data_IF_314961865295
#
_entry.id   IF_314961865295
#
_cell.length_a   1.000
_cell.length_b   1.000
_cell.length_c   1.000
_cell.angle_alpha   90.00
_cell.angle_beta   90.00
_cell.angle_gamma   90.00
#
_symmetry.space_group_name_H-M   'P 1'
#
loop_
_entity.id
_entity.type
_entity.pdbx_description
1 polymer ?
#
# COMPACT_ATOMS: atom_id res chain seq x y z
N UNK A 1 39.26 58.44 8.11
CA UNK A 1 39.34 57.23 9.00
C UNK A 1 38.43 56.62 9.02
N UNK A 2 38.01 56.06 7.85
CA UNK A 2 36.51 55.18 7.63
C UNK A 2 36.67 53.61 8.30
N UNK A 3 35.90 53.65 9.70
CA UNK A 3 35.88 51.87 10.30
C UNK A 3 34.22 50.82 9.64
N UNK A 4 34.79 50.36 8.32
CA UNK A 4 34.00 49.87 7.98
C UNK A 4 32.92 48.92 8.94
N UNK A 5 31.21 48.85 8.94
CA UNK A 5 30.94 47.52 9.22
C UNK A 5 30.65 46.51 9.44
N UNK A 6 31.04 45.63 10.47
CA UNK A 6 31.40 43.77 10.58
C UNK A 6 30.33 43.07 9.92
N UNK A 7 30.37 42.50 9.07
CA UNK A 7 29.18 41.35 8.49
C UNK A 7 28.90 40.60 9.69
N UNK A 8 27.88 40.57 9.57
CA UNK A 8 26.92 39.58 10.77
C UNK A 8 26.75 38.25 9.70
N UNK A 9 27.52 37.36 9.99
CA UNK A 9 27.11 35.98 10.11
C UNK A 9 26.31 35.31 10.35
N UNK A 10 24.62 35.76 9.59
CA UNK A 10 23.89 34.48 9.98
C UNK A 10 23.91 33.54 9.78
N UNK A 11 23.81 32.53 10.91
CA UNK A 11 23.79 30.92 10.92
C UNK A 11 22.80 29.94 10.48
N UNK A 12 22.45 30.06 8.94
CA UNK A 12 21.80 29.56 8.82
C UNK A 12 21.77 28.00 9.18
N UNK A 13 20.70 27.44 10.11
CA UNK A 13 20.97 26.04 10.54
C UNK A 13 19.60 26.11 9.25
N UNK A 14 20.15 25.66 8.48
CA UNK A 14 18.74 25.30 7.54
C UNK A 14 18.27 23.86 8.03
N UNK A 15 16.87 23.48 8.00
CA UNK A 15 16.16 22.99 8.40
C UNK A 15 17.04 20.97 7.90
N UNK A 16 17.46 20.31 8.23
CA UNK A 16 17.54 19.21 8.13
C UNK A 16 16.46 18.48 7.79
N UNK A 17 15.61 18.82 7.96
CA UNK A 17 14.54 17.57 8.33
C UNK A 17 14.00 17.29 6.37
N UNK A 18 13.97 16.63 6.37
CA UNK A 18 14.07 15.88 4.99
C UNK A 18 12.78 15.83 4.76
N UNK A 19 12.02 16.29 3.56
CA UNK A 19 10.70 15.89 3.15
C UNK A 19 10.12 14.94 4.12
N UNK A 20 9.01 15.49 4.77
CA UNK A 20 8.16 14.46 5.75
C UNK A 20 7.19 13.65 4.68
N UNK A 21 7.56 12.41 4.33
CA UNK A 21 7.40 11.43 3.04
C UNK A 21 5.77 10.74 3.68
N UNK A 22 5.31 11.64 3.13
CA UNK A 22 3.67 11.13 3.29
C UNK A 22 3.09 9.88 2.13
N UNK A 23 3.24 8.99 2.56
CA UNK A 23 2.53 7.86 1.79
C UNK A 23 0.97 7.52 1.32
N UNK A 24 0.80 9.28 0.80
CA UNK A 24 -0.82 9.54 0.65
C UNK A 24 -1.33 9.03 -1.13
N UNK A 25 -0.04 8.53 -1.56
CA UNK A 25 -0.12 8.06 -2.90
C UNK A 25 -0.02 6.17 -2.89
N UNK A 26 -0.30 5.87 -2.13
CA UNK A 26 -0.88 4.64 -1.47
C UNK A 26 -2.33 4.55 -1.31
N UNK A 27 -3.11 3.38 -2.35
CA UNK A 27 -4.38 3.59 -2.00
C UNK A 27 -4.72 1.50 -2.06
N UNK A 28 -5.87 1.37 -1.27
CA UNK A 28 -6.67 -0.26 -1.24
C UNK A 28 -7.46 0.03 -2.95
N UNK A 29 -7.33 -1.47 -3.24
CA UNK A 29 -8.23 -1.48 -4.87
C UNK A 29 -9.08 -2.72 -4.58
N UNK A 30 -10.10 -3.05 -4.76
CA UNK A 30 -10.80 -4.23 -4.56
C UNK A 30 -11.37 -4.72 -6.48
N UNK A 31 -11.52 -5.90 -6.78
CA UNK A 31 -12.05 -5.93 -8.04
C UNK A 31 -13.30 -6.65 -7.78
N UNK A 32 -13.57 -7.52 -6.52
CA UNK A 32 -15.07 -7.90 -6.48
C UNK A 32 -16.30 -6.88 -7.11
N UNK A 33 -17.33 -7.91 -7.71
CA UNK A 33 -18.10 -7.09 -9.00
C UNK A 33 -17.74 -6.04 -9.93
N UNK A 34 -16.85 -5.96 -10.47
CA UNK A 34 -16.53 -4.75 -11.33
C UNK A 34 -15.78 -5.80 -12.59
N UNK A 35 -15.86 -5.19 -13.80
CA UNK A 35 -15.07 -5.83 -14.73
C UNK A 35 -13.36 -5.30 -14.99
N UNK A 36 -12.74 -5.78 -15.67
CA UNK A 36 -11.13 -5.34 -15.77
C UNK A 36 -11.52 -4.45 -16.45
N UNK A 37 -11.72 -3.76 -16.84
CA UNK A 37 -11.86 -2.74 -18.09
C UNK A 37 -12.15 -1.42 -16.75
N UNK A 38 -13.02 -1.40 -15.94
CA UNK A 38 -13.54 -0.43 -15.07
C UNK A 38 -12.42 -0.77 -13.76
N UNK A 39 -11.30 -1.87 -13.69
CA UNK A 39 -10.72 -1.64 -12.54
C UNK A 39 -9.33 -1.10 -13.07
N UNK A 40 -9.21 -1.51 -14.43
CA UNK A 40 -8.08 -0.89 -15.24
C UNK A 40 -8.08 0.92 -14.99
N UNK A 41 -9.48 1.39 -15.42
CA UNK A 41 -9.67 2.45 -15.40
C UNK A 41 -9.68 2.78 -14.05
N UNK A 42 -10.32 2.57 -13.26
CA UNK A 42 -9.98 2.85 -11.86
C UNK A 42 -8.51 3.60 -11.23
N UNK A 43 -7.54 2.05 -11.70
CA UNK A 43 -5.98 2.67 -11.39
C UNK A 43 -5.65 3.71 -12.27
N UNK A 44 -6.09 3.95 -13.32
CA UNK A 44 -5.66 5.31 -14.24
C UNK A 44 -6.27 6.58 -13.50
N UNK A 45 -7.63 6.67 -13.62
CA UNK A 45 -7.91 7.66 -12.81
C UNK A 45 -7.51 8.07 -11.32
N UNK A 46 -6.49 7.19 -10.70
CA UNK A 46 -5.97 7.18 -9.37
C UNK A 46 -4.62 7.24 -9.97
N UNK A 47 -4.22 7.64 -10.72
CA UNK A 47 -2.40 7.81 -11.57
C UNK A 47 -1.76 6.47 -11.05
N UNK A 48 -1.88 5.23 -10.68
CA UNK A 48 -1.22 4.20 -10.26
C UNK A 48 -0.67 3.84 -11.61
N UNK A 49 0.98 4.22 -11.29
CA UNK A 49 1.98 2.80 -12.31
C UNK A 49 2.33 1.49 -11.53
N UNK A 50 2.33 1.10 -10.07
CA UNK A 50 1.94 -0.03 -9.68
C UNK A 50 1.13 -0.46 -9.45
N UNK A 51 1.03 -1.74 -9.21
CA UNK A 51 0.15 -2.79 -8.48
C UNK A 51 0.46 -3.41 -7.77
N UNK A 52 0.54 -3.84 -6.45
CA UNK A 52 1.12 -4.40 -5.25
C UNK A 52 -0.20 -5.68 -5.20
N UNK A 53 -0.07 -6.77 -5.71
CA UNK A 53 -1.24 -7.48 -5.11
C UNK A 53 -0.92 -8.76 -3.66
N UNK A 54 -1.46 -8.35 -2.93
CA UNK A 54 -1.67 -8.87 -1.47
C UNK A 54 -2.20 -10.10 -0.97
N UNK A 55 -2.91 -10.44 -2.29
CA UNK A 55 -3.45 -12.00 -2.03
C UNK A 55 -2.29 -12.95 -1.99
N UNK A 56 -2.33 -14.03 -0.81
CA UNK A 56 -1.56 -15.25 -0.57
C UNK A 56 -1.21 -16.27 -2.09
N UNK A 57 -2.52 -16.22 -2.53
CA UNK A 57 -2.53 -16.97 -3.69
C UNK A 57 -3.21 -15.75 -4.95
N UNK A 58 -2.23 -15.53 -6.04
CA UNK A 58 -2.87 -14.93 -6.92
C UNK A 58 -3.45 -15.26 -7.90
N UNK A 59 -4.56 -16.44 -7.38
CA UNK A 59 -5.36 -17.44 -8.29
C UNK A 59 -7.09 -16.81 -8.34
N UNK A 60 -7.71 -16.14 -9.40
CA UNK A 60 -9.05 -15.82 -9.48
C UNK A 60 -9.33 -16.49 -10.79
N UNK A 61 -11.36 -17.16 -10.20
CA UNK A 61 -11.94 -17.44 -11.52
C UNK A 61 -12.03 -16.63 -12.16
N UNK A 62 -12.13 -15.87 -11.70
CA UNK A 62 -12.91 -14.01 -12.61
C UNK A 62 -11.40 -13.58 -13.78
N UNK A 63 -11.94 -13.72 -14.71
CA UNK A 63 -11.29 -13.63 -15.80
C UNK A 63 -10.60 -12.35 -15.74
N UNK A 64 -9.28 -12.61 -16.42
CA UNK A 64 -8.31 -11.41 -16.09
C UNK A 64 -7.22 -11.49 -14.92
N UNK A 65 -8.01 -11.65 -13.66
CA UNK A 65 -7.09 -11.47 -12.04
C UNK A 65 -6.20 -12.35 -11.49
N UNK A 66 -6.24 -13.62 -12.33
CA UNK A 66 -4.86 -14.45 -12.16
C UNK A 66 -3.69 -14.11 -12.58
N UNK A 67 -2.40 -13.79 -12.00
CA UNK A 67 -1.55 -13.42 -12.13
C UNK A 67 -0.58 -13.36 -13.22
N UNK A 68 -0.47 -14.12 -13.39
CA UNK A 68 -0.31 -13.69 -15.23
C UNK A 68 -0.68 -13.42 -16.19
N UNK A 69 -1.99 -13.44 -16.25
CA UNK A 69 -3.24 -12.30 -17.29
C UNK A 69 -3.25 -11.33 -16.60
N UNK A 70 -3.40 -11.13 -15.48
CA UNK A 70 -3.14 -9.36 -14.67
C UNK A 70 -1.83 -8.70 -14.87
N UNK A 71 -0.99 -9.35 -14.87
CA UNK A 71 0.80 -8.81 -15.08
C UNK A 71 0.79 -8.33 -16.69
N UNK A 72 0.77 -9.36 -17.39
CA UNK A 72 0.46 -8.89 -18.65
C UNK A 72 -0.40 -7.82 -19.24
N UNK A 73 -1.73 -7.96 -18.66
CA UNK A 73 -2.66 -6.83 -19.09
C UNK A 73 -2.44 -5.72 -18.34
N UNK A 74 -1.75 -5.85 -17.62
CA UNK A 74 -1.97 -4.10 -16.74
C UNK A 74 -0.15 -3.57 -17.19
N UNK A 75 0.76 -4.63 -18.08
CA UNK A 75 1.88 -4.19 -18.86
C UNK A 75 1.53 -2.91 -20.38
N UNK A 76 0.38 -3.54 -20.39
CA UNK A 76 0.08 -3.03 -21.62
C UNK A 76 -0.71 -1.49 -21.80
N UNK A 77 -0.87 -1.39 -20.07
CA UNK A 77 -1.64 0.00 -19.98
C UNK A 77 -0.40 0.53 -19.19
N UNK A 78 0.84 0.32 -18.89
CA UNK A 78 2.13 0.80 -18.45
C UNK A 78 2.00 0.71 -16.90
N UNK A 79 1.35 -0.06 -16.38
CA UNK A 79 1.03 -0.27 -14.74
C UNK A 79 1.91 -1.83 -14.41
N UNK A 80 2.74 -1.55 -13.90
CA UNK A 80 3.68 -2.64 -13.73
C UNK A 80 3.01 -3.58 -12.42
N UNK A 81 2.71 -4.57 -12.55
CA UNK A 81 2.70 -5.59 -11.78
C UNK A 81 3.78 -5.80 -10.24
N UNK A 82 3.09 -6.14 -8.95
CA UNK A 82 4.10 -6.54 -8.00
C UNK A 82 3.31 -7.63 -7.22
N UNK A 83 3.61 -8.92 -7.17
CA UNK A 83 2.93 -9.90 -5.87
C UNK A 83 3.92 -9.78 -4.58
N UNK A 84 2.92 -9.66 -3.17
CA UNK A 84 3.68 -9.65 -2.27
C UNK A 84 3.32 -10.81 -1.00
N UNK A 85 3.51 -11.64 -1.75
CA UNK A 85 2.93 -13.14 -0.85
C UNK A 85 2.94 -13.01 0.47
N UNK A 86 4.19 -12.01 1.16
CA UNK A 86 4.14 -12.12 2.26
C UNK A 86 3.25 -11.23 3.00
N UNK A 87 2.64 -10.72 2.43
CA UNK A 87 1.40 -9.32 3.12
C UNK A 87 -0.22 -10.62 2.62
N UNK A 88 0.06 -11.79 2.57
CA UNK A 88 -0.88 -12.47 2.50
C UNK A 88 -2.05 -12.68 2.97
N UNK A 89 -3.15 -12.76 3.48
CA UNK A 89 -4.19 -13.34 4.74
C UNK A 89 -4.48 -14.60 4.44
N UNK A 90 -4.02 -15.93 5.29
CA UNK A 90 -4.37 -17.21 5.29
C UNK A 90 -6.40 -17.38 5.53
N UNK A 91 -6.54 -18.26 4.54
CA UNK A 91 -8.21 -18.71 4.56
C UNK A 91 -8.19 -18.90 5.57
N UNK A 92 -8.09 -19.22 7.26
CA UNK A 92 -8.55 -19.68 8.33
C UNK A 92 -8.58 -18.00 9.27
N UNK A 93 -8.09 -17.51 8.94
CA UNK A 93 -8.25 -15.45 9.22
C UNK A 93 -8.99 -15.04 8.45
N UNK A 94 -9.05 -15.31 7.30
CA UNK A 94 -10.46 -14.23 6.98
C UNK A 94 -11.43 -14.77 6.38
N UNK A 95 -12.07 -15.50 7.17
CA UNK A 95 -13.52 -15.75 7.56
C UNK A 95 -14.17 -14.70 8.68
N UNK A 96 -13.01 -14.40 9.83
CA UNK A 96 -13.35 -13.14 10.52
C UNK A 96 -13.44 -12.12 9.77
N UNK A 97 -12.80 -11.52 8.85
CA UNK A 97 -13.10 -10.56 8.29
C UNK A 97 -14.35 -9.97 7.48
N UNK A 98 -15.60 -10.88 7.66
CA UNK A 98 -16.75 -10.79 6.73
C UNK A 98 -17.82 -10.13 7.71
N UNK A 99 -17.61 -10.55 8.33
CA UNK A 99 -19.01 -9.92 9.75
C UNK A 99 -18.05 -8.75 10.41
N UNK A 100 -18.33 -7.55 9.48
CA UNK A 100 -17.44 -6.16 10.19
C UNK A 100 -18.06 -5.60 12.00
N UNK A 101 -16.97 -5.18 12.95
CA UNK A 101 -17.34 -4.80 13.84
C UNK A 101 -17.83 -5.60 14.98
N UNK A 102 -17.38 -7.49 14.67
CA UNK A 102 -17.91 -8.34 15.73
C UNK A 102 -16.47 -8.81 16.23
N UNK A 103 -16.77 -9.41 17.48
CA UNK A 103 -15.83 -9.90 18.20
C UNK A 103 -14.64 -10.94 17.21
N UNK A 104 -15.63 -11.52 16.38
CA UNK A 104 -14.82 -12.44 15.48
C UNK A 104 -13.80 -11.55 14.44
N UNK A 105 -14.16 -10.10 14.24
CA UNK A 105 -13.55 -9.41 13.08
C UNK A 105 -12.39 -8.75 13.52
N UNK A 106 -12.87 -8.50 15.05
CA UNK A 106 -11.28 -7.68 15.93
C UNK A 106 -10.31 -8.62 16.02
N UNK A 107 -10.91 -10.07 15.93
CA UNK A 107 -9.51 -10.87 16.70
C UNK A 107 -8.94 -11.10 15.08
N UNK A 108 -9.72 -11.50 14.30
CA UNK A 108 -9.10 -11.90 12.57
C UNK A 108 -8.16 -10.65 12.38
N UNK A 109 -8.51 -9.44 12.90
CA UNK A 109 -7.35 -7.98 12.48
C UNK A 109 -6.15 -8.04 13.14
N UNK A 110 -6.20 -8.62 14.42
CA UNK A 110 -5.39 -8.36 15.56
C UNK A 110 -4.24 -9.83 14.88
N UNK A 111 -5.02 -10.77 14.84
CA UNK A 111 -4.06 -11.99 14.54
C UNK A 111 -3.12 -11.26 13.00
N UNK A 112 -3.97 -10.74 11.94
CA UNK A 112 -3.30 -10.12 10.46
C UNK A 112 -1.93 -9.49 11.21
N UNK A 113 -2.67 -8.40 11.92
CA UNK A 113 -1.35 -7.35 12.58
C UNK A 113 -0.52 -8.09 13.03
N UNK A 114 -0.01 -9.53 13.84
CA UNK A 114 0.76 -9.92 14.28
C UNK A 114 1.83 -10.31 13.22
N UNK A 115 0.96 -11.19 12.11
CA UNK A 115 1.67 -11.55 11.09
C UNK A 115 2.24 -10.60 10.33
N UNK A 116 1.66 -9.30 10.39
CA UNK A 116 3.23 -8.41 9.91
C UNK A 116 3.67 -7.74 10.71
N UNK A 117 4.27 -8.60 11.35
CA UNK A 117 5.39 -8.06 12.78
C UNK A 117 6.51 -9.06 12.12
N UNK A 118 6.25 -10.02 11.06
CA UNK A 118 7.13 -11.49 10.88
C UNK A 118 8.29 -10.60 9.67
N UNK A 119 9.53 -11.05 9.69
CA UNK A 119 10.11 -10.09 9.17
C UNK A 119 10.07 -10.34 7.49
N UNK A 120 9.89 -11.40 6.96
CA UNK A 120 9.46 -11.39 5.60
C UNK A 120 8.08 -10.16 5.36
N UNK A 121 6.97 -10.36 6.36
CA UNK A 121 6.07 -9.43 5.94
C UNK A 121 6.65 -7.93 6.68
N UNK A 122 7.92 -7.10 7.25
CA UNK A 122 7.75 -5.62 6.96
C UNK A 122 8.75 -5.68 6.22
N UNK A 123 10.10 -6.85 5.71
CA UNK A 123 10.42 -6.04 4.10
C UNK A 123 9.72 -6.12 2.93
N UNK A 124 8.56 -6.47 2.85
CA UNK A 124 7.68 -6.59 2.17
C UNK A 124 6.46 -5.26 2.03
N UNK A 125 6.68 -4.65 3.32
CA UNK A 125 5.86 -3.33 3.91
C UNK A 125 6.92 -2.62 3.65
N UNK A 126 8.28 -2.92 3.91
CA UNK A 126 9.47 -1.44 3.53
C UNK A 126 9.65 -1.41 1.97
N UNK A 127 9.41 -2.43 0.97
CA UNK A 127 9.32 -2.40 -0.02
C UNK A 127 8.27 -1.14 -0.79
N UNK A 128 7.11 -1.78 -0.42
CA UNK A 128 5.72 -1.11 -0.60
C UNK A 128 6.03 0.71 -0.26
N UNK A 129 6.49 0.70 0.67
CA UNK A 129 7.29 2.22 0.59
C UNK A 129 7.55 2.78 -0.34
N UNK A 130 9.13 2.17 -0.46
CA UNK A 130 10.28 2.52 -1.29
C UNK A 130 9.18 2.57 -2.62
N UNK A 131 8.25 1.81 -3.11
CA UNK A 131 7.98 2.28 -4.51
C UNK A 131 6.87 3.65 -4.23
N UNK A 132 6.30 3.84 -2.91
CA UNK A 132 5.53 5.11 -2.70
C UNK A 132 6.50 6.10 -2.68
N UNK A 133 7.48 6.24 -2.84
CA UNK A 133 8.74 7.11 -2.64
C UNK A 133 8.95 7.65 -4.29
N UNK A 134 8.97 6.40 -5.22
CA UNK A 134 9.14 6.65 -6.89
C UNK A 134 7.93 6.64 -7.54
N UNK A 135 7.42 6.30 -7.02
CA UNK A 135 6.08 5.73 -8.12
C UNK A 135 5.12 7.06 -7.67
N UNK A 136 4.14 7.58 -8.95
CA UNK A 136 3.27 8.72 -8.78
C UNK A 136 1.66 7.98 -7.84
N UNK A 137 1.85 6.76 -7.96
CA UNK A 137 0.77 5.91 -6.79
C UNK A 137 0.78 4.89 -6.97
N UNK A 138 0.23 4.17 -5.90
CA UNK A 138 0.77 2.94 -5.39
C UNK A 138 -0.64 1.79 -5.04
N UNK A 139 -1.28 1.10 -6.31
CA UNK A 139 -2.50 0.42 -5.35
C UNK A 139 -2.14 -1.13 -4.90
N UNK A 140 -2.51 -0.73 -3.76
CA UNK A 140 -2.72 -2.37 -3.61
C UNK A 140 -3.75 -3.16 -3.40
N UNK A 141 -3.79 -4.44 -3.94
CA UNK A 141 -4.83 -5.45 -4.57
C UNK A 141 -5.23 -6.21 -3.39
N UNK A 142 -6.32 -6.25 -3.29
CA UNK A 142 -7.27 -7.99 -2.78
C UNK A 142 -8.83 -7.71 -3.61
N UNK A 143 -9.26 -8.91 -3.41
CA UNK A 143 -10.58 -9.30 -4.03
C UNK A 143 -11.74 -8.77 -3.62
N UNK A 144 -11.55 -8.03 -2.49
CA UNK A 144 -13.12 -7.31 -1.62
C UNK A 144 -12.85 -6.43 -1.89
N UNK A 145 -14.29 -6.04 -2.32
CA UNK A 145 -14.40 -4.42 -2.72
C UNK A 145 -14.46 -3.40 -1.06
N UNK A 146 -14.93 -4.05 -0.45
CA UNK A 146 -14.88 -2.55 0.74
C UNK A 146 -13.44 -3.05 1.60
N UNK A 147 -12.71 -2.34 1.60
CA UNK A 147 -11.84 -2.58 3.25
C UNK A 147 -11.58 -2.95 3.87
N UNK A 148 -12.63 -3.06 4.32
CA UNK A 148 -13.17 -3.15 6.16
C UNK A 148 -13.40 -4.54 6.21
N UNK A 149 -13.62 -5.40 4.82
CA UNK A 149 -14.03 -6.70 5.20
C UNK A 149 -12.55 -7.43 4.35
N UNK A 150 -11.40 -6.44 3.97
CA UNK A 150 -10.07 -6.89 3.97
C UNK A 150 -8.98 -6.63 4.43
N UNK A 151 -7.78 -7.92 4.39
CA UNK A 151 -6.82 -7.28 5.26
C UNK A 151 -6.04 -6.28 4.77
N UNK A 152 -5.90 -5.81 3.78
CA UNK A 152 -5.55 -4.76 2.72
C UNK A 152 -5.96 -3.23 3.42
N UNK A 153 -6.87 -2.80 4.74
CA UNK A 153 -7.22 -1.89 5.47
C UNK A 153 -6.18 -2.17 6.66
N UNK A 154 -5.65 -3.22 6.97
CA UNK A 154 -4.52 -3.38 8.43
C UNK A 154 -3.28 -2.66 7.71
N UNK A 155 -3.06 -3.23 6.44
CA UNK A 155 -2.00 -2.58 5.85
C UNK A 155 -1.59 -1.60 6.01
N UNK A 156 -2.83 -0.28 5.07
CA UNK A 156 -2.89 0.57 4.95
C UNK A 156 -2.71 1.61 6.69
N UNK A 157 -3.62 0.92 7.56
CA UNK A 157 -3.11 1.67 8.68
C UNK A 157 -1.76 1.32 9.18
N UNK A 158 -1.11 0.16 9.08
CA UNK A 158 0.41 -0.38 9.48
C UNK A 158 1.33 1.07 8.85
N UNK A 159 1.09 1.05 7.76
CA UNK A 159 1.89 2.17 7.13
C UNK A 159 1.78 3.60 7.69
N UNK A 160 0.29 3.92 7.66
CA UNK A 160 0.18 5.49 8.30
C UNK A 160 0.29 5.30 9.59
N UNK A 161 0.24 4.43 10.23
CA UNK A 161 1.06 4.54 11.82
C UNK A 161 2.47 4.61 11.68
N UNK A 162 3.12 4.09 10.63
CA UNK A 162 4.45 3.96 10.50
C UNK A 162 5.12 5.52 10.53
N UNK A 163 4.50 6.10 9.55
CA UNK A 163 4.43 7.31 9.01
C UNK A 163 4.45 8.33 9.91
N UNK A 164 3.68 8.42 10.64
CA UNK A 164 3.07 9.57 12.12
C UNK A 164 4.28 9.24 13.18
N UNK A 165 4.52 8.09 13.23
CA UNK A 165 5.67 7.49 14.21
C UNK A 165 7.12 8.62 13.59
N UNK A 166 7.61 8.93 12.55
CA UNK A 166 8.38 9.57 11.99
C UNK A 166 8.80 10.98 12.24
N UNK A 167 7.02 11.39 12.83
CA UNK A 167 6.89 12.66 12.77
C UNK A 167 7.30 13.37 14.08
#
# INVERSE_FOLDING_TARGET
>A
MAVGPGVKMESGLEDLRGPTVMFSNIFGIGYEGVTFEEFVQTLKNRGATVLVDVRLNPISRKKGFSKTKLSEALGQHGIRYVHLRELGNPKENRDGFWDTYTPAWEAARENYRGMLDSEAAREALAYVEELACVEPAVGLMCFERSECNCHRDVILQRIKQQELALI
#
